data_IF_474039676988
#
_entry.id   IF_474039676988
#
_cell.length_a   1.000
_cell.length_b   1.000
_cell.length_c   1.000
_cell.angle_alpha   90.00
_cell.angle_beta   90.00
_cell.angle_gamma   90.00
#
_symmetry.space_group_name_H-M   'P 1'
#
loop_
_entity.id
_entity.type
_entity.pdbx_description
1 polymer ?
#
# COMPACT_ATOMS: atom_id res chain seq x y z
N UNK A 1 -22.43 -78.20 25.93
CA UNK A 1 -21.30 -77.72 26.09
C UNK A 1 -21.36 -77.18 24.40
N UNK A 2 -21.32 -75.93 24.77
CA UNK A 2 -21.03 -74.58 24.44
C UNK A 2 -20.42 -74.41 23.34
N UNK A 3 -20.20 -73.44 23.28
CA UNK A 3 -20.35 -72.02 22.72
C UNK A 3 -20.42 -71.30 21.77
N UNK A 4 -21.32 -70.43 21.20
CA UNK A 4 -21.19 -68.46 21.11
C UNK A 4 -19.75 -68.52 20.31
N UNK A 5 -19.93 -67.60 19.15
CA UNK A 5 -19.30 -66.31 18.90
C UNK A 5 -18.52 -66.30 17.85
N UNK A 6 -18.72 -65.04 16.84
CA UNK A 6 -18.30 -64.01 16.16
C UNK A 6 -17.22 -64.18 15.42
N UNK A 7 -17.19 -63.51 14.11
CA UNK A 7 -15.37 -63.65 12.64
C UNK A 7 -14.92 -62.60 13.34
N UNK A 8 -13.42 -63.19 13.26
CA UNK A 8 -12.81 -62.28 12.97
C UNK A 8 -12.24 -61.35 11.92
N UNK A 9 -12.30 -60.57 11.94
CA UNK A 9 -11.56 -59.44 11.24
C UNK A 9 -9.97 -59.53 10.43
N UNK A 10 -9.67 -59.30 9.23
CA UNK A 10 -8.25 -58.84 9.26
C UNK A 10 -8.28 -59.17 7.43
N UNK A 11 -7.82 -58.08 6.54
CA UNK A 11 -7.22 -56.87 6.86
C UNK A 11 -6.96 -56.38 5.65
N UNK A 12 -7.71 -54.92 5.18
CA UNK A 12 -7.28 -54.60 3.66
C UNK A 12 -5.98 -53.90 3.62
N UNK A 13 -4.91 -54.43 2.90
CA UNK A 13 -4.10 -53.69 3.12
C UNK A 13 -4.31 -52.23 2.02
N UNK A 14 -3.70 -51.15 2.93
CA UNK A 14 -3.32 -49.55 2.57
C UNK A 14 -1.85 -49.86 2.29
N UNK A 15 -1.99 -49.61 1.23
CA UNK A 15 -0.80 -49.98 -0.38
C UNK A 15 -0.39 -48.41 0.44
N UNK A 16 0.61 -48.11 1.10
CA UNK A 16 1.07 -46.84 1.11
C UNK A 16 1.14 -46.25 -0.83
N UNK A 17 1.17 -45.03 -0.79
CA UNK A 17 1.27 -44.67 -2.05
C UNK A 17 2.77 -43.52 -1.99
N UNK A 18 3.58 -43.42 -2.42
CA UNK A 18 4.73 -42.86 -2.24
C UNK A 18 4.69 -41.48 -2.15
N UNK A 19 5.61 -40.90 -1.26
CA UNK A 19 5.92 -39.18 -1.11
C UNK A 19 6.12 -38.73 -2.00
N UNK A 20 5.43 -37.25 -3.12
CA UNK A 20 5.58 -36.56 -3.92
C UNK A 20 5.96 -35.24 -2.72
N UNK A 21 7.23 -34.77 -3.04
CA UNK A 21 7.80 -34.05 -2.64
C UNK A 21 6.99 -32.23 -2.73
N UNK A 22 6.92 -31.61 -1.55
CA UNK A 22 5.76 -30.57 -1.34
C UNK A 22 7.02 -29.53 -1.70
N UNK A 23 6.98 -28.64 -2.95
CA UNK A 23 7.76 -27.22 -2.64
C UNK A 23 6.76 -26.31 -1.91
N UNK A 24 7.27 -25.41 -1.07
CA UNK A 24 6.82 -24.26 -0.31
C UNK A 24 5.75 -23.07 -0.96
N UNK A 25 4.67 -23.69 -0.13
CA UNK A 25 3.97 -21.91 -0.87
C UNK A 25 2.19 -22.21 -1.02
N UNK A 26 1.93 -23.08 -0.71
CA UNK A 26 0.57 -23.64 -0.96
C UNK A 26 -0.23 -23.62 0.32
N UNK A 27 -1.42 -23.02 0.59
CA UNK A 27 -2.18 -22.62 1.59
C UNK A 27 -3.36 -23.87 1.13
N UNK A 28 -3.36 -24.95 0.70
CA UNK A 28 -3.95 -26.46 -0.01
C UNK A 28 -4.02 -27.02 0.87
N UNK A 29 -2.96 -26.61 2.25
CA UNK A 29 -2.87 -28.17 3.49
C UNK A 29 -4.13 -27.47 4.30
N UNK A 30 -4.39 -26.46 4.36
CA UNK A 30 -5.19 -25.72 5.62
C UNK A 30 -6.89 -26.32 6.02
N UNK A 31 -6.82 -26.81 4.51
CA UNK A 31 -8.29 -27.39 4.01
C UNK A 31 -8.69 -28.67 4.28
N UNK A 32 -7.73 -29.63 4.91
CA UNK A 32 -7.79 -30.93 5.43
C UNK A 32 -8.15 -30.95 6.85
N UNK A 33 -9.36 -31.52 7.12
CA UNK A 33 -9.90 -31.57 8.01
C UNK A 33 -10.12 -32.86 9.01
N UNK A 34 -10.18 -33.17 9.74
CA UNK A 34 -10.75 -34.81 10.54
C UNK A 34 -10.81 -35.04 11.66
N UNK A 35 -10.60 -33.38 12.71
CA UNK A 35 -10.37 -33.73 14.09
C UNK A 35 -11.59 -32.03 14.99
N UNK A 36 -12.69 -31.83 14.33
CA UNK A 36 -13.56 -30.99 14.93
C UNK A 36 -13.67 -31.54 16.47
N UNK A 37 -13.87 -32.88 16.79
CA UNK A 37 -13.90 -32.61 18.55
C UNK A 37 -12.78 -33.01 19.23
N UNK A 38 -11.61 -32.16 19.02
CA UNK A 38 -10.41 -32.72 19.45
C UNK A 38 -10.12 -31.28 20.30
N UNK A 39 -10.35 -30.01 20.19
CA UNK A 39 -10.56 -28.54 20.60
C UNK A 39 -11.81 -28.00 21.72
N UNK A 40 -11.92 -28.66 22.77
CA UNK A 40 -12.20 -28.60 24.15
C UNK A 40 -10.97 -28.37 24.86
N UNK A 41 -10.18 -27.73 24.84
CA UNK A 41 -8.85 -26.78 26.02
C UNK A 41 -9.19 -27.54 27.32
N UNK A 42 -8.28 -28.38 27.89
CA UNK A 42 -8.70 -28.97 28.79
C UNK A 42 -8.18 -27.60 29.85
N UNK A 43 -8.98 -27.43 31.42
CA UNK A 43 -8.08 -26.23 32.36
C UNK A 43 -7.13 -26.19 32.06
N UNK A 44 -5.78 -27.01 32.48
CA UNK A 44 -4.45 -26.63 31.94
C UNK A 44 -4.19 -26.39 30.97
N UNK A 45 -4.67 -26.93 29.72
CA UNK A 45 -3.68 -25.97 28.35
C UNK A 45 -4.56 -24.68 28.69
N UNK A 46 -5.62 -24.38 28.96
CA UNK A 46 -5.74 -22.87 29.35
C UNK A 46 -5.32 -22.14 30.16
N UNK A 47 -4.83 -22.47 30.84
CA UNK A 47 -4.09 -21.90 32.10
C UNK A 47 -2.39 -21.93 31.53
N UNK A 48 -2.25 -22.88 30.72
CA UNK A 48 -1.06 -22.65 30.08
C UNK A 48 -1.17 -21.17 29.26
N UNK A 49 -2.32 -21.28 28.42
CA UNK A 49 -2.29 -19.78 27.67
C UNK A 49 -2.48 -18.84 28.35
N UNK A 50 -2.67 -18.75 29.48
CA UNK A 50 -3.10 -17.76 30.26
C UNK A 50 -1.47 -17.34 30.66
N UNK A 51 -0.72 -18.19 31.53
CA UNK A 51 0.38 -17.83 31.66
C UNK A 51 1.14 -17.57 30.35
N UNK A 52 1.07 -18.12 29.36
CA UNK A 52 2.06 -17.52 28.15
C UNK A 52 1.83 -16.10 27.56
N UNK A 53 0.22 -16.24 27.81
CA UNK A 53 -0.03 -14.11 27.74
C UNK A 53 0.27 -13.10 28.63
N UNK A 54 0.22 -13.98 29.85
CA UNK A 54 1.24 -13.06 31.04
C UNK A 54 3.06 -13.08 30.97
N UNK A 55 3.39 -14.07 30.84
CA UNK A 55 4.95 -14.10 30.23
C UNK A 55 5.17 -13.18 29.09
N UNK A 56 4.49 -13.14 28.26
CA UNK A 56 4.45 -12.07 26.87
C UNK A 56 4.03 -10.63 27.11
N UNK A 57 3.19 -10.34 28.33
CA UNK A 57 3.00 -8.91 28.29
C UNK A 57 4.26 -8.88 29.37
N UNK A 58 5.11 -9.25 30.06
CA UNK A 58 6.62 -9.07 31.15
C UNK A 58 7.29 -8.99 30.50
N UNK A 59 7.64 -9.59 29.07
CA UNK A 59 8.52 -9.39 28.48
C UNK A 59 8.45 -8.29 27.65
N UNK A 60 7.27 -7.76 27.13
CA UNK A 60 6.72 -6.30 26.89
C UNK A 60 7.14 -5.23 27.67
N UNK A 61 7.03 -5.30 28.97
CA UNK A 61 7.59 -4.55 30.42
C UNK A 61 8.90 -4.49 29.90
N UNK A 62 9.63 -5.32 30.21
CA UNK A 62 11.17 -5.83 30.22
C UNK A 62 11.78 -4.87 29.46
N UNK A 63 11.08 -4.60 28.06
CA UNK A 63 11.30 -3.96 26.71
C UNK A 63 11.34 -2.79 26.86
N UNK A 64 10.03 -2.32 27.40
CA UNK A 64 10.07 -1.03 27.73
C UNK A 64 11.10 0.16 28.75
N UNK A 65 10.79 -1.15 29.90
CA UNK A 65 12.29 -0.63 30.59
C UNK A 65 13.07 -0.45 30.20
N UNK A 66 14.23 -1.29 29.17
CA UNK A 66 15.40 -1.32 28.90
C UNK A 66 15.52 -0.44 27.95
N UNK A 67 14.14 -0.15 27.00
CA UNK A 67 14.22 0.89 26.18
C UNK A 67 14.64 2.38 27.21
N UNK A 68 13.86 2.72 28.06
CA UNK A 68 14.32 3.79 29.06
C UNK A 68 15.31 3.91 29.87
N UNK A 69 16.03 2.38 29.87
CA UNK A 69 17.35 2.90 30.23
C UNK A 69 18.44 2.85 29.27
N UNK A 70 18.27 2.60 27.99
CA UNK A 70 19.07 3.41 26.67
C UNK A 70 19.04 4.67 26.43
N UNK A 71 18.06 5.49 26.89
CA UNK A 71 18.63 6.73 26.62
C UNK A 71 18.37 7.35 25.12
N UNK A 72 17.64 7.12 24.27
CA UNK A 72 17.38 7.63 23.02
C UNK A 72 16.63 8.61 22.63
N UNK A 73 17.22 9.05 21.54
CA UNK A 73 17.43 10.75 21.42
C UNK A 73 15.70 10.88 21.23
N UNK A 74 14.86 11.55 21.83
CA UNK A 74 13.70 11.80 21.72
C UNK A 74 12.64 11.94 20.40
N UNK A 75 13.64 11.93 19.39
CA UNK A 75 13.59 12.24 17.86
C UNK A 75 13.46 10.81 17.36
N UNK A 76 14.56 9.92 17.61
CA UNK A 76 14.59 8.87 17.11
C UNK A 76 13.42 7.61 17.84
N UNK A 77 13.36 8.18 19.47
CA UNK A 77 12.36 7.48 19.84
C UNK A 77 11.06 7.57 19.24
N UNK A 78 10.64 8.86 18.94
CA UNK A 78 9.12 9.40 18.21
C UNK A 78 8.95 8.64 16.77
N UNK A 79 9.85 8.67 16.11
CA UNK A 79 10.03 8.00 14.38
C UNK A 79 9.85 6.82 14.46
N UNK A 80 10.46 5.89 15.79
CA UNK A 80 10.16 4.44 16.02
C UNK A 80 8.79 4.33 16.62
N UNK A 81 7.90 4.96 17.60
CA UNK A 81 6.55 4.96 17.73
C UNK A 81 5.73 5.50 17.12
N UNK A 82 5.90 5.94 16.18
CA UNK A 82 4.95 6.34 15.20
C UNK A 82 5.14 5.06 14.08
N UNK A 83 5.69 4.56 13.58
CA UNK A 83 6.33 3.36 13.00
C UNK A 83 5.56 1.79 13.65
N UNK A 84 6.24 1.74 14.90
CA UNK A 84 5.80 0.84 15.95
C UNK A 84 4.04 0.52 16.09
N UNK A 85 3.25 2.19 16.37
CA UNK A 85 1.91 2.52 15.82
C UNK A 85 1.17 2.32 15.23
N UNK A 86 2.07 2.33 13.88
CA UNK A 86 1.70 2.11 12.22
C UNK A 86 1.42 0.31 11.78
N UNK A 87 2.18 0.10 12.86
CA UNK A 87 2.55 -1.51 12.43
C UNK A 87 1.01 -2.22 13.62
N UNK A 88 1.53 -1.98 14.48
CA UNK A 88 0.23 -1.96 15.15
C UNK A 88 -1.02 -2.18 15.09
N UNK A 89 -1.52 -0.92 14.66
CA UNK A 89 -2.57 -0.46 13.97
C UNK A 89 -3.27 -1.40 12.62
N UNK A 90 -1.75 -1.75 12.09
CA UNK A 90 -2.15 -2.85 10.88
C UNK A 90 -2.42 -4.41 11.39
N UNK A 91 -1.86 -4.97 12.40
CA UNK A 91 -1.62 -5.58 12.90
C UNK A 91 -3.10 -6.31 13.93
N UNK A 92 -3.37 -5.43 14.00
CA UNK A 92 -5.17 -4.95 14.81
C UNK A 92 -5.95 -5.06 13.60
N UNK A 93 -5.92 -4.06 12.91
CA UNK A 93 -6.81 -4.10 11.27
C UNK A 93 -6.86 -5.69 11.01
N UNK A 94 -6.27 -6.50 10.87
CA UNK A 94 -5.59 -7.90 10.40
C UNK A 94 -6.57 -9.06 10.55
N UNK A 95 -6.10 -8.64 12.39
CA UNK A 95 -6.95 -9.47 13.40
C UNK A 95 -8.19 -9.45 13.59
N UNK A 96 -8.72 -8.00 13.98
CA UNK A 96 -10.16 -8.23 13.52
C UNK A 96 -10.50 -8.28 12.00
N UNK A 97 -10.36 -7.84 10.63
CA UNK A 97 -10.74 -8.73 10.08
C UNK A 97 -10.98 -10.44 9.75
N UNK A 98 -9.66 -11.19 10.35
CA UNK A 98 -9.56 -12.43 10.24
C UNK A 98 -10.36 -12.77 11.44
N UNK A 99 -10.74 -12.48 12.81
CA UNK A 99 -11.83 -13.00 13.42
C UNK A 99 -13.14 -12.83 13.30
N UNK A 100 -13.50 -11.67 12.63
CA UNK A 100 -14.84 -11.36 11.83
C UNK A 100 -15.12 -12.49 10.44
N UNK A 101 -14.30 -12.83 9.69
CA UNK A 101 -14.41 -14.14 8.86
C UNK A 101 -14.36 -15.31 9.42
N UNK A 102 -13.72 -15.57 10.37
CA UNK A 102 -13.89 -16.64 11.67
C UNK A 102 -15.37 -16.94 11.58
N UNK A 103 -15.72 -15.81 12.61
CA UNK A 103 -16.82 -15.57 13.62
C UNK A 103 -17.91 -15.82 12.57
N UNK A 104 -18.09 -15.44 10.99
CA UNK A 104 -18.96 -15.46 10.23
C UNK A 104 -18.82 -16.79 9.92
N UNK A 105 -18.11 -17.57 9.13
CA UNK A 105 -18.05 -18.64 8.91
C UNK A 105 -18.23 -19.82 10.03
N UNK A 106 -18.02 -19.70 11.34
CA UNK A 106 -18.35 -20.61 12.46
C UNK A 106 -19.81 -20.14 12.89
N UNK A 107 -20.69 -19.11 12.65
CA UNK A 107 -21.88 -18.91 12.61
C UNK A 107 -22.58 -19.64 11.45
N UNK A 108 -22.55 -19.53 10.30
CA UNK A 108 -23.24 -19.71 8.71
C UNK A 108 -22.92 -21.03 8.39
N UNK A 109 -21.29 -21.62 8.52
CA UNK A 109 -21.67 -23.18 8.42
C UNK A 109 -22.33 -23.96 8.82
N UNK A 110 -22.89 -23.71 9.89
CA UNK A 110 -23.99 -24.88 11.03
C UNK A 110 -25.17 -24.83 10.31
N UNK A 111 -25.59 -23.62 10.17
CA UNK A 111 -26.80 -23.03 9.90
C UNK A 111 -27.20 -23.68 8.17
N UNK A 112 -25.88 -23.66 7.54
CA UNK A 112 -26.33 -23.79 5.79
C UNK A 112 -26.60 -25.06 6.06
N UNK A 113 -25.53 -25.70 6.85
CA UNK A 113 -24.94 -27.34 6.95
C UNK A 113 -26.76 -28.28 7.67
N UNK A 114 -27.39 -27.41 8.66
CA UNK A 114 -28.89 -27.54 9.52
C UNK A 114 -29.90 -27.11 8.49
N UNK A 115 -29.88 -26.45 7.31
CA UNK A 115 -31.14 -25.82 6.46
C UNK A 115 -30.82 -27.06 5.46
N UNK A 116 -29.37 -26.78 4.77
CA UNK A 116 -29.68 -28.22 3.79
C UNK A 116 -29.17 -29.23 3.07
N UNK A 117 -28.08 -30.11 4.58
CA UNK A 117 -27.50 -30.57 4.78
C UNK A 117 -27.66 -31.83 5.72
N UNK A 118 -29.14 -31.95 6.49
CA UNK A 118 -29.35 -32.88 7.02
C UNK A 118 -29.80 -34.06 6.12
N UNK A 119 -30.30 -35.07 7.03
CA UNK A 119 -30.41 -36.27 6.45
C UNK A 119 -31.35 -36.67 5.91
N UNK A 120 -32.74 -35.80 6.06
CA UNK A 120 -34.17 -35.20 5.54
C UNK A 120 -34.48 -34.51 4.14
N UNK A 121 -33.04 -33.69 3.56
CA UNK A 121 -33.52 -32.61 2.81
C UNK A 121 -33.51 -33.75 1.33
N UNK A 122 -34.26 -32.88 0.48
CA UNK A 122 -33.89 -33.54 -0.73
C UNK A 122 -32.92 -33.60 -1.49
N UNK A 123 -32.54 -34.32 -2.28
CA UNK A 123 -31.24 -34.81 -3.47
C UNK A 123 -31.39 -32.91 -4.02
N UNK A 124 -32.17 -32.30 -4.59
CA UNK A 124 -32.30 -31.33 -5.27
C UNK A 124 -31.87 -30.07 -4.45
N UNK A 125 -32.25 -29.78 -2.66
CA UNK A 125 -31.67 -29.05 -2.20
C UNK A 125 -29.92 -28.81 -1.44
N UNK A 126 -29.77 -30.44 -1.24
CA UNK A 126 -28.24 -30.99 -1.29
C UNK A 126 -27.43 -30.53 -2.07
N UNK A 127 -27.54 -30.18 -3.34
CA UNK A 127 -26.98 -29.77 -5.03
C UNK A 127 -26.92 -28.02 -4.73
N UNK A 128 -27.48 -27.39 -3.66
CA UNK A 128 -27.82 -25.80 -3.86
C UNK A 128 -26.83 -25.64 -2.97
N UNK A 129 -26.30 -26.37 -2.00
CA UNK A 129 -25.09 -25.95 -1.38
C UNK A 129 -23.77 -25.83 -1.62
N UNK A 130 -23.63 -26.02 -2.61
CA UNK A 130 -22.23 -25.75 -3.09
C UNK A 130 -22.29 -24.62 -3.67
N UNK A 131 -23.51 -24.16 -4.44
CA UNK A 131 -24.08 -22.68 -5.40
C UNK A 131 -23.93 -21.54 -4.27
N UNK A 132 -24.22 -21.95 -2.96
CA UNK A 132 -24.56 -20.84 -2.12
C UNK A 132 -22.89 -20.46 -1.79
N UNK A 133 -22.64 -21.64 -1.31
CA UNK A 133 -20.68 -21.49 -0.68
C UNK A 133 -19.89 -20.52 -1.62
N UNK A 134 -20.32 -20.72 -3.07
CA UNK A 134 -19.47 -20.22 -4.31
C UNK A 134 -20.09 -18.88 -4.36
N UNK A 135 -21.43 -18.59 -3.92
CA UNK A 135 -21.91 -17.04 -3.90
C UNK A 135 -21.33 -16.09 -3.01
N UNK A 136 -21.53 -16.79 -1.60
CA UNK A 136 -20.54 -16.26 -0.12
C UNK A 136 -19.27 -15.88 -0.20
N UNK A 137 -18.42 -16.48 -0.96
CA UNK A 137 -17.04 -16.71 -1.52
C UNK A 137 -17.12 -15.33 -2.22
N UNK A 138 -17.53 -15.35 -3.55
CA UNK A 138 -17.98 -14.29 -4.21
C UNK A 138 -18.36 -13.08 -3.73
N UNK A 139 -19.15 -13.28 -2.87
CA UNK A 139 -19.88 -12.07 -2.13
C UNK A 139 -18.86 -11.34 -0.96
N UNK A 140 -17.93 -12.16 -0.58
CA UNK A 140 -16.91 -11.88 0.55
C UNK A 140 -15.56 -11.11 -0.53
N UNK A 141 -15.78 -11.38 -1.84
CA UNK A 141 -14.04 -11.00 -2.36
C UNK A 141 -15.14 -9.63 -3.03
N UNK A 142 -16.26 -9.99 -3.60
CA UNK A 142 -16.64 -8.44 -3.98
C UNK A 142 -17.12 -7.04 -2.65
N UNK A 143 -17.33 -7.88 -1.63
CA UNK A 143 -16.79 -6.90 -0.24
C UNK A 143 -15.67 -6.83 -0.45
N UNK A 144 -14.74 -7.32 -0.16
CA UNK A 144 -13.17 -6.46 -0.27
C UNK A 144 -12.99 -5.85 -1.39
N UNK A 145 -12.87 -5.88 -2.29
CA UNK A 145 -12.68 -5.04 -3.97
C UNK A 145 -13.55 -4.11 -3.46
N UNK A 146 -14.83 -3.90 -2.95
CA UNK A 146 -15.45 -2.97 -3.46
C UNK A 146 -14.77 -1.72 -1.99
N UNK A 147 -14.91 -2.32 -0.91
CA UNK A 147 -13.65 -1.55 -0.06
C UNK A 147 -12.65 -0.93 -0.31
N UNK A 148 -11.48 -2.07 -0.72
CA UNK A 148 -10.26 -1.39 -1.57
C UNK A 148 -10.70 -0.24 -2.93
N UNK A 149 -11.77 -0.48 -3.37
CA UNK A 149 -12.32 0.52 -4.57
C UNK A 149 -12.61 1.80 -3.36
N UNK A 150 -13.32 1.60 -2.37
CA UNK A 150 -13.58 3.24 -1.88
C UNK A 150 -12.61 3.81 -1.17
N UNK A 151 -11.53 3.14 -0.35
CA UNK A 151 -10.26 3.55 0.39
C UNK A 151 -9.60 3.82 -1.19
N UNK A 152 -9.25 3.35 -2.00
CA UNK A 152 -8.50 4.38 -3.54
C UNK A 152 -9.04 5.29 -3.44
N UNK A 153 -10.49 5.65 -4.01
CA UNK A 153 -11.29 6.56 -4.46
C UNK A 153 -10.95 7.76 -3.14
N UNK A 154 -10.96 7.39 -1.89
CA UNK A 154 -10.75 8.26 -0.89
C UNK A 154 -9.25 8.99 -1.18
N UNK A 155 -8.24 7.98 -0.85
CA UNK A 155 -7.06 8.51 -1.29
C UNK A 155 -6.57 9.37 -2.09
N UNK A 156 -6.96 8.70 -3.86
CA UNK A 156 -7.42 10.06 -4.82
C UNK A 156 -8.08 11.37 -4.44
N UNK A 157 -9.24 11.24 -3.70
CA UNK A 157 -9.24 12.97 -4.05
C UNK A 157 -8.89 13.69 -2.67
N UNK A 158 -8.61 12.85 -1.70
CA UNK A 158 -7.34 13.72 -0.69
C UNK A 158 -6.37 14.12 -1.69
N UNK A 159 -5.39 13.19 -2.34
CA UNK A 159 -4.37 13.98 -3.20
C UNK A 159 -4.80 14.91 -4.26
N UNK A 160 -6.20 15.29 -4.96
CA UNK A 160 -6.20 15.80 -5.70
C UNK A 160 -6.69 16.92 -4.64
N UNK A 161 -7.28 16.87 -3.96
CA UNK A 161 -7.71 18.60 -2.78
C UNK A 161 -6.05 19.10 -2.10
N UNK A 162 -4.90 18.20 -2.39
CA UNK A 162 -3.74 18.58 -1.51
C UNK A 162 -3.36 19.14 -2.80
N UNK A 163 -3.11 18.62 -4.13
CA UNK A 163 -2.79 18.91 -5.88
C UNK A 163 -3.44 20.48 -5.93
N UNK A 164 -4.79 20.38 -5.92
CA UNK A 164 -5.34 22.13 -6.00
C UNK A 164 -4.73 23.15 -5.24
N UNK A 165 -4.67 22.90 -3.30
CA UNK A 165 -3.91 23.82 -2.47
C UNK A 165 -2.66 23.68 -3.06
N UNK A 166 -1.89 23.07 -3.23
CA UNK A 166 -0.41 23.41 -3.85
C UNK A 166 -0.87 24.35 -5.00
N UNK A 167 -1.34 24.15 -6.07
CA UNK A 167 -1.34 24.78 -7.34
C UNK A 167 -1.80 26.53 -7.18
N UNK A 168 -3.18 26.42 -6.29
CA UNK A 168 -3.42 27.87 -5.51
C UNK A 168 -1.88 28.45 -5.08
N UNK A 169 -1.05 27.93 -4.19
CA UNK A 169 -0.35 27.92 -3.35
C UNK A 169 1.23 28.55 -4.52
N UNK A 170 1.22 27.74 -5.58
CA UNK A 170 2.20 27.95 -6.69
C UNK A 170 1.76 29.04 -7.44
N UNK A 171 0.38 29.40 -7.70
CA UNK A 171 -0.02 30.53 -8.51
C UNK A 171 0.28 32.12 -7.39
N UNK A 172 0.01 31.90 -6.14
CA UNK A 172 0.10 32.95 -5.19
C UNK A 172 1.58 32.94 -5.16
N UNK A 173 2.90 32.43 -5.21
CA UNK A 173 3.87 32.52 -5.35
C UNK A 173 4.24 32.75 -6.78
N UNK A 174 3.90 32.74 -7.34
CA UNK A 174 4.43 32.84 -8.58
C UNK A 174 4.30 34.72 -9.21
N UNK A 175 3.07 34.77 -8.73
CA UNK A 175 2.09 36.62 -8.24
C UNK A 175 3.12 37.31 -7.76
N UNK A 176 3.64 36.92 -6.16
CA UNK A 176 4.40 37.65 -5.49
C UNK A 176 5.66 37.91 -6.59
N UNK A 177 6.36 36.63 -7.21
CA UNK A 177 7.68 36.41 -7.61
C UNK A 177 7.38 37.70 -8.51
N UNK A 178 6.19 37.69 -9.66
CA UNK A 178 6.23 38.36 -10.75
C UNK A 178 6.32 40.45 -10.08
N UNK A 179 5.29 40.33 -8.87
CA UNK A 179 5.18 41.94 -8.35
C UNK A 179 6.46 42.07 -8.01
N UNK A 180 7.50 41.09 -7.55
CA UNK A 180 8.88 41.40 -6.43
C UNK A 180 9.83 41.90 -7.88
N UNK A 181 9.59 40.99 -8.97
CA UNK A 181 10.64 41.14 -10.18
C UNK A 181 10.36 42.32 -10.87
N UNK A 182 8.84 42.83 -10.80
CA UNK A 182 8.17 44.55 -11.38
C UNK A 182 8.48 44.96 -10.50
N UNK A 183 8.56 45.47 -9.22
CA UNK A 183 9.20 45.87 -8.53
C UNK A 183 10.87 45.90 -8.34
N UNK A 184 11.59 45.14 -8.53
CA UNK A 184 13.04 45.19 -8.59
C UNK A 184 13.67 45.74 -10.32
N UNK A 185 12.60 45.96 -11.56
CA UNK A 185 12.66 46.14 -12.55
C UNK A 185 12.02 47.91 -12.73
N UNK A 186 11.34 48.02 -11.97
CA UNK A 186 11.03 49.77 -11.53
C UNK A 186 12.24 50.21 -10.77
N UNK A 187 13.22 49.55 -9.94
CA UNK A 187 14.26 50.16 -9.63
C UNK A 187 15.41 49.94 -10.11
N UNK A 188 15.33 50.80 -11.47
CA UNK A 188 16.36 50.23 -12.90
C UNK A 188 17.19 51.22 -12.30
N UNK A 189 18.06 50.92 -13.60
CA UNK A 189 19.56 51.55 -13.12
C UNK A 189 20.12 52.67 -13.48
N UNK A 190 18.68 53.69 -13.38
CA UNK A 190 18.48 55.30 -13.60
C UNK A 190 18.11 55.38 -11.79
N UNK A 191 17.28 55.32 -11.19
CA UNK A 191 17.38 55.30 -9.58
C UNK A 191 18.91 54.99 -8.88
N UNK A 192 20.10 54.72 -9.60
CA UNK A 192 21.37 54.71 -8.66
C UNK A 192 21.61 56.13 -8.57
N UNK A 193 22.48 56.66 -7.92
CA UNK A 193 22.38 58.25 -7.29
C UNK A 193 24.17 58.53 -7.98
N UNK A 194 25.08 56.92 -7.68
CA UNK A 194 26.24 56.77 -7.85
C UNK A 194 26.61 56.50 -10.05
N UNK A 195 26.97 57.37 -10.47
CA UNK A 195 27.47 57.55 -12.24
C UNK A 195 28.39 55.85 -12.43
N UNK A 196 29.07 56.21 -11.39
CA UNK A 196 30.24 54.34 -12.01
C UNK A 196 29.41 53.52 -11.78
N UNK A 197 28.75 53.18 -10.59
CA UNK A 197 27.86 52.12 -10.56
C UNK A 197 26.98 51.64 -11.92
N UNK A 198 25.86 52.72 -12.17
CA UNK A 198 25.29 52.84 -13.29
C UNK A 198 25.45 52.12 -14.58
N UNK A 199 26.85 52.69 -14.67
CA UNK A 199 27.90 52.32 -16.12
C UNK A 199 28.02 51.05 -16.12
N UNK A 200 28.13 50.74 -14.78
CA UNK A 200 29.10 49.20 -14.88
C UNK A 200 27.68 48.31 -14.50
N UNK A 201 26.38 48.64 -13.99
CA UNK A 201 25.32 47.98 -14.75
C UNK A 201 25.17 47.32 -15.67
N UNK A 202 25.15 48.77 -16.63
CA UNK A 202 24.53 48.71 -18.06
C UNK A 202 25.64 47.76 -19.28
N UNK A 203 26.23 47.89 -18.52
CA UNK A 203 27.66 46.99 -19.25
C UNK A 203 27.13 45.40 -18.85
N UNK A 204 26.86 45.27 -17.62
CA UNK A 204 26.27 43.84 -17.48
C UNK A 204 25.06 43.38 -17.82
N UNK A 205 24.08 44.77 -18.29
CA UNK A 205 22.71 44.15 -18.55
C UNK A 205 23.09 43.87 -20.21
N UNK A 206 24.14 44.60 -20.63
CA UNK A 206 24.46 44.67 -22.64
C UNK A 206 25.10 43.28 -22.84
N UNK A 207 26.30 43.05 -21.64
CA UNK A 207 26.51 41.29 -22.09
C UNK A 207 25.31 40.27 -21.49
N UNK A 208 24.74 40.55 -20.45
CA UNK A 208 23.63 39.55 -20.48
C UNK A 208 22.49 39.36 -21.84
N UNK A 209 22.44 40.67 -22.44
CA UNK A 209 21.26 40.49 -23.48
C UNK A 209 22.58 39.51 -24.74
N UNK A 210 23.78 40.05 -24.72
CA UNK A 210 24.29 39.56 -25.73
C UNK A 210 24.52 38.20 -25.94
N UNK A 211 24.35 37.57 -24.18
CA UNK A 211 24.80 36.03 -23.74
C UNK A 211 22.91 35.45 -24.21
N UNK A 212 22.11 36.40 -23.77
CA UNK A 212 20.75 35.13 -24.05
C UNK A 212 20.68 35.53 -25.52
N UNK A 213 21.41 35.97 -26.80
CA UNK A 213 20.54 36.29 -28.00
C UNK A 213 22.01 35.18 -28.39
N UNK A 214 23.04 35.00 -27.71
CA UNK A 214 23.76 33.26 -28.53
C UNK A 214 23.58 32.35 -27.82
N UNK A 215 22.72 32.29 -26.47
CA UNK A 215 22.02 31.05 -26.34
C UNK A 215 21.07 30.63 -27.12
N UNK A 216 20.13 31.99 -27.67
CA UNK A 216 18.81 31.55 -28.49
C UNK A 216 18.94 31.19 -29.85
N UNK A 217 20.40 31.72 -30.73
CA UNK A 217 20.76 31.57 -31.59
C UNK A 217 21.36 29.53 -31.91
N UNK A 218 21.73 29.32 -30.36
CA UNK A 218 22.80 27.96 -29.97
C UNK A 218 21.33 27.02 -30.10
N UNK A 219 20.53 27.18 -29.26
CA UNK A 219 19.16 26.78 -29.33
C UNK A 219 18.58 26.07 -30.62
N UNK A 220 18.25 27.43 -31.38
CA UNK A 220 17.84 26.95 -32.42
C UNK A 220 18.59 25.91 -33.53
N UNK A 221 19.67 26.34 -33.52
CA UNK A 221 20.78 25.85 -34.20
C UNK A 221 20.82 24.03 -33.62
N UNK A 222 21.19 23.70 -32.72
CA UNK A 222 20.52 22.33 -32.02
C UNK A 222 19.17 22.15 -32.00
N UNK A 223 18.30 22.63 -32.45
CA UNK A 223 16.67 22.50 -32.57
C UNK A 223 16.95 21.44 -33.91
N UNK A 224 17.37 22.28 -35.06
CA UNK A 224 17.25 22.20 -36.82
C UNK A 224 18.52 21.60 -37.09
N UNK A 225 19.34 21.14 -36.28
CA UNK A 225 20.02 19.69 -36.30
C UNK A 225 19.59 18.67 -36.04
N UNK A 226 18.75 18.70 -34.93
CA UNK A 226 17.79 17.50 -34.05
C UNK A 226 16.88 17.03 -35.10
N UNK A 227 15.87 17.82 -35.54
CA UNK A 227 15.08 17.64 -36.61
C UNK A 227 15.34 17.48 -37.71
N UNK A 228 16.36 17.87 -38.40
CA UNK A 228 17.42 17.45 -39.69
C UNK A 228 18.43 15.89 -39.76
N UNK A 229 18.24 15.79 -38.59
CA UNK A 229 19.22 14.32 -38.15
C UNK A 229 18.66 13.22 -39.22
N UNK A 230 17.19 13.47 -38.92
CA UNK A 230 15.79 11.91 -38.41
C UNK A 230 16.14 11.06 -37.18
N UNK A 231 16.19 11.40 -36.13
CA UNK A 231 16.25 11.10 -35.09
C UNK A 231 14.18 11.75 -34.52
N UNK A 232 13.50 10.45 -34.01
CA UNK A 232 12.74 10.40 -33.60
C UNK A 232 12.51 10.84 -32.42
N UNK A 233 12.99 12.80 -32.37
CA UNK A 233 12.79 13.32 -30.88
C UNK A 233 11.68 13.83 -30.72
N UNK A 234 10.41 13.65 -31.15
CA UNK A 234 9.40 13.04 -30.24
C UNK A 234 8.64 12.23 -28.99
N UNK A 235 9.17 11.00 -29.70
CA UNK A 235 9.25 9.72 -28.22
C UNK A 235 10.66 9.70 -27.27
N UNK A 236 11.30 10.90 -27.01
CA UNK A 236 12.18 11.06 -26.09
C UNK A 236 12.00 12.69 -25.75
N UNK A 237 11.07 12.54 -24.27
CA UNK A 237 10.78 13.74 -23.57
C UNK A 237 12.46 14.85 -23.64
N UNK A 238 13.12 14.06 -23.26
CA UNK A 238 14.71 15.31 -23.36
C UNK A 238 14.43 16.04 -24.52
N UNK A 239 14.76 15.00 -25.95
CA UNK A 239 14.58 15.87 -26.86
C UNK A 239 13.74 16.77 -27.42
N UNK A 240 12.30 16.48 -27.18
CA UNK A 240 11.04 17.07 -27.16
C UNK A 240 11.27 18.16 -26.70
N UNK A 241 11.31 18.50 -25.49
CA UNK A 241 12.16 19.69 -24.92
C UNK A 241 12.86 20.78 -25.24
N UNK A 242 13.97 19.89 -25.50
CA UNK A 242 15.01 20.74 -26.55
C UNK A 242 14.45 20.83 -27.70
N UNK A 243 13.41 20.87 -28.41
CA UNK A 243 13.38 21.12 -29.86
C UNK A 243 12.01 21.75 -29.68
N UNK A 244 10.89 21.51 -28.61
CA UNK A 244 10.23 22.62 -28.08
C UNK A 244 10.34 24.13 -27.70
N UNK A 245 10.10 25.26 -28.18
CA UNK A 245 10.18 26.49 -27.71
C UNK A 245 9.33 26.47 -27.28
N UNK A 246 9.33 26.51 -25.46
CA UNK A 246 8.43 26.58 -24.74
C UNK A 246 9.24 28.02 -24.48
N UNK A 247 9.47 28.95 -25.25
CA UNK A 247 9.29 30.62 -25.31
C UNK A 247 8.18 30.82 -25.41
N UNK A 248 6.88 31.23 -24.34
CA UNK A 248 5.97 31.93 -24.26
C UNK A 248 6.67 33.12 -24.33
N UNK A 249 7.22 34.15 -24.87
CA UNK A 249 7.10 35.59 -25.08
C UNK A 249 5.95 36.24 -25.68
N UNK A 250 5.06 36.23 -24.71
CA UNK A 250 3.78 37.54 -25.30
C UNK A 250 4.00 38.22 -24.06
#
# INVERSE_FOLDING_TARGET
MAAAASPAADDVSMADAPPKTQNASGYEDLVQTAHADAFAFSELEQRALDLYDQLRELELQRSLLEAQEQGISYDALQGRLITAQREAMEAKTEYEIRNRITHNVLVMDPVLKAVHGGEHTDYAEKRILPLITESDTVSMVHGTLAAKLTATAQALASAEQKNIAANQKNRELSQTLLALAEDMKSQSAEDITDPNLRSQVRKVEQEVKESRRRSKTIKGILSAMIVGSGLNWAADDVLRDLVMDDDEDG
#
